data_IF_623810000484
#
_entry.id   IF_623810000484
#
_cell.length_a   1.000
_cell.length_b   1.000
_cell.length_c   1.000
_cell.angle_alpha   90.00
_cell.angle_beta   90.00
_cell.angle_gamma   90.00
#
_symmetry.space_group_name_H-M   'P 1'
#
loop_
_entity.id
_entity.type
_entity.pdbx_description
1 polymer ?
#
# COMPACT_ATOMS: atom_id res chain seq x y z
N UNK A 1 10.70 -19.42 10.04
CA UNK A 1 10.95 -17.38 9.86
C UNK A 1 9.75 -17.16 9.01
N UNK A 2 8.70 -15.95 9.33
CA UNK A 2 8.54 -15.37 8.20
C UNK A 2 8.63 -14.40 7.58
N UNK A 3 8.56 -14.51 6.36
CA UNK A 3 8.84 -13.48 5.35
C UNK A 3 8.00 -12.82 4.65
N UNK A 4 8.34 -11.13 5.19
CA UNK A 4 7.20 -10.10 4.98
C UNK A 4 7.81 -8.92 3.84
N UNK A 5 7.00 -8.97 2.89
CA UNK A 5 7.65 -7.56 1.73
C UNK A 5 6.94 -6.82 2.17
N UNK A 6 7.10 -5.49 2.30
CA UNK A 6 6.90 -4.27 2.61
C UNK A 6 7.53 -3.31 1.56
N UNK A 7 6.61 -2.73 1.01
CA UNK A 7 6.43 -1.99 0.02
C UNK A 7 6.71 -0.35 0.35
N UNK A 8 7.20 0.88 0.09
CA UNK A 8 7.49 1.99 0.57
C UNK A 8 8.25 2.07 2.22
N UNK A 9 8.81 1.42 2.61
CA UNK A 9 9.40 0.71 3.54
C UNK A 9 10.35 2.03 4.15
N UNK A 10 10.58 2.89 3.25
CA UNK A 10 11.22 4.23 4.01
C UNK A 10 10.46 5.31 4.03
N UNK A 11 9.13 5.30 3.95
CA UNK A 11 8.17 6.15 4.48
C UNK A 11 7.66 5.71 6.08
N UNK A 12 6.95 6.51 6.42
CA UNK A 12 6.84 6.82 7.92
C UNK A 12 6.14 5.77 8.40
N UNK A 13 4.88 5.18 7.54
CA UNK A 13 4.89 3.99 8.39
C UNK A 13 5.49 2.57 8.06
N UNK A 14 6.41 2.54 6.73
CA UNK A 14 7.36 1.33 6.36
C UNK A 14 8.29 1.54 7.50
N UNK A 15 8.92 2.58 7.87
CA UNK A 15 9.57 2.75 9.14
C UNK A 15 9.03 2.05 10.68
N UNK A 16 8.23 2.53 10.87
CA UNK A 16 7.43 2.43 12.07
C UNK A 16 6.84 0.58 11.97
N UNK A 17 6.51 0.34 10.78
CA UNK A 17 6.29 -0.94 11.18
C UNK A 17 7.69 -1.84 11.17
N UNK A 18 8.44 -1.64 10.30
CA UNK A 18 9.97 -2.66 10.52
C UNK A 18 10.31 -2.47 12.33
N UNK A 19 10.15 -1.37 12.46
CA UNK A 19 10.92 -1.04 14.32
C UNK A 19 9.97 -1.42 15.03
N UNK A 20 8.99 -1.52 14.76
CA UNK A 20 8.00 -2.76 15.80
C UNK A 20 8.10 -4.16 16.11
N UNK A 21 8.26 -4.22 15.08
CA UNK A 21 8.59 -6.07 14.37
C UNK A 21 10.03 -6.32 14.24
N UNK A 22 10.73 -5.64 14.54
CA UNK A 22 12.01 -6.15 14.50
C UNK A 22 12.84 -7.43 15.72
N UNK A 23 11.85 -7.23 16.71
CA UNK A 23 12.24 -8.29 17.80
C UNK A 23 11.97 -9.36 17.37
N UNK A 24 10.65 -9.90 16.64
CA UNK A 24 9.89 -10.82 15.96
C UNK A 24 10.68 -11.75 15.16
N UNK A 25 10.26 -13.10 15.33
CA UNK A 25 10.79 -14.18 14.19
C UNK A 25 10.19 -14.18 12.81
N UNK A 26 10.24 -12.85 12.13
CA UNK A 26 10.57 -12.20 10.87
C UNK A 26 11.31 -11.78 9.92
N UNK A 27 11.36 -11.96 9.09
CA UNK A 27 12.56 -11.58 8.01
C UNK A 27 11.96 -10.67 7.21
N UNK A 28 12.11 -9.08 6.78
CA UNK A 28 11.60 -8.69 5.94
C UNK A 28 12.66 -8.05 4.76
N UNK A 29 11.69 -8.48 3.74
CA UNK A 29 11.88 -7.92 2.48
C UNK A 29 11.82 -5.95 2.66
N UNK A 30 12.56 -5.40 2.49
CA UNK A 30 12.12 -4.20 2.47
C UNK A 30 12.96 -3.46 0.83
N UNK A 31 11.47 -2.56 0.13
CA UNK A 31 11.44 -2.16 -1.01
C UNK A 31 11.03 -0.83 -1.05
N UNK A 32 11.46 0.19 -1.77
CA UNK A 32 10.96 1.19 -1.84
C UNK A 32 11.62 1.40 -3.77
N UNK A 33 10.88 2.76 -3.75
CA UNK A 33 11.72 3.39 -5.82
C UNK A 33 13.43 3.90 -5.44
N UNK A 34 13.64 4.28 -3.92
CA UNK A 34 14.81 4.39 -3.75
C UNK A 34 15.35 3.78 -3.13
N UNK A 35 16.91 2.53 -3.48
CA UNK A 35 17.58 1.64 -3.19
C UNK A 35 18.42 2.50 -1.79
N UNK A 36 18.91 1.46 -1.06
CA UNK A 36 19.58 1.63 0.00
C UNK A 36 20.25 0.43 0.80
N UNK A 37 20.43 0.44 1.56
CA UNK A 37 21.77 -0.67 2.18
C UNK A 37 20.98 -1.76 2.86
N UNK A 38 19.80 -1.56 3.41
CA UNK A 38 18.86 -3.07 3.53
C UNK A 38 17.68 -2.77 2.80
N UNK A 39 17.77 -1.95 1.81
CA UNK A 39 16.27 -1.62 0.43
C UNK A 39 16.53 -1.96 -0.44
N UNK A 40 15.88 -2.81 -0.89
CA UNK A 40 15.57 -2.97 -2.60
C UNK A 40 14.94 -1.97 -3.40
N UNK A 41 15.42 -1.33 -4.65
CA UNK A 41 14.93 -0.56 -5.07
C UNK A 41 13.64 -1.17 -5.90
N UNK A 42 12.36 -1.16 -6.23
CA UNK A 42 11.25 -1.41 -6.24
C UNK A 42 9.97 -0.01 -6.73
N UNK A 43 10.16 -0.11 -7.97
CA UNK A 43 8.64 0.51 -8.57
C UNK A 43 7.45 -0.56 -8.34
N UNK A 44 6.49 -0.28 -7.81
CA UNK A 44 5.44 -1.20 -7.74
C UNK A 44 4.57 -0.92 -8.88
N UNK A 45 4.62 -0.22 -9.75
CA UNK A 45 4.00 0.31 -11.17
C UNK A 45 4.41 -0.90 -12.11
N UNK A 46 5.84 -1.06 -12.02
CA UNK A 46 6.47 -1.82 -12.97
C UNK A 46 5.81 -3.50 -12.56
N UNK A 47 4.88 -3.89 -13.23
CA UNK A 47 4.59 -5.47 -13.03
C UNK A 47 5.14 -6.78 -13.06
N UNK A 48 6.19 -6.55 -14.16
CA UNK A 48 7.49 -7.20 -14.13
C UNK A 48 8.03 -7.09 -13.20
N UNK A 49 8.69 -5.97 -12.98
CA UNK A 49 9.44 -6.02 -11.56
C UNK A 49 8.91 -6.92 -10.21
N UNK A 50 7.96 -6.55 -10.01
CA UNK A 50 7.27 -7.11 -8.59
C UNK A 50 6.99 -8.69 -8.94
N UNK A 51 6.16 -8.90 -10.05
CA UNK A 51 6.17 -10.32 -10.36
C UNK A 51 8.04 -10.84 -9.95
N UNK A 52 8.95 -10.61 -10.50
CA UNK A 52 10.03 -11.40 -10.12
C UNK A 52 10.56 -11.23 -8.60
N UNK A 53 10.15 -10.20 -8.26
CA UNK A 53 10.79 -10.35 -6.49
C UNK A 53 10.39 -11.27 -5.64
N UNK A 54 8.84 -11.43 -5.97
CA UNK A 54 7.51 -11.71 -5.15
C UNK A 54 7.73 -13.28 -5.35
N UNK A 55 7.89 -13.62 -7.08
CA UNK A 55 8.05 -15.23 -7.09
C UNK A 55 9.98 -15.56 -6.46
N UNK A 56 10.55 -15.00 -6.38
CA UNK A 56 11.91 -15.25 -6.23
C UNK A 56 12.03 -15.10 -4.45
N UNK A 57 11.56 -14.43 -3.72
CA UNK A 57 11.32 -13.95 -2.41
C UNK A 57 9.71 -15.10 -1.32
N UNK A 58 9.06 -15.25 -2.60
CA UNK A 58 8.09 -15.95 -2.20
C UNK A 58 7.60 -15.21 -0.69
N UNK A 59 7.25 -14.06 -0.25
CA UNK A 59 6.59 -13.86 0.84
C UNK A 59 5.63 -14.29 0.99
N UNK A 60 5.37 -14.39 2.60
CA UNK A 60 3.93 -15.13 3.07
C UNK A 60 2.81 -13.71 3.37
N UNK A 61 3.42 -12.56 3.37
CA UNK A 61 2.38 -11.19 3.88
C UNK A 61 3.44 -10.36 2.54
N UNK A 62 2.33 -9.55 2.30
CA UNK A 62 2.58 -8.18 1.71
C UNK A 62 2.23 -6.95 2.44
N UNK A 63 2.80 -6.18 2.77
CA UNK A 63 2.11 -4.95 3.51
C UNK A 63 2.61 -3.87 2.17
N UNK A 64 1.48 -3.37 1.65
CA UNK A 64 2.04 -2.16 0.90
C UNK A 64 1.66 -0.85 1.48
N UNK A 65 2.81 0.07 1.51
CA UNK A 65 2.50 1.10 2.07
C UNK A 65 3.34 2.38 1.15
N UNK A 66 3.35 1.91 0.07
CA UNK A 66 3.71 2.41 -1.32
C UNK A 66 2.63 3.20 -1.63
N UNK A 67 2.45 4.34 -1.70
CA UNK A 67 1.43 5.60 -1.82
C UNK A 67 2.13 6.80 -2.85
N UNK A 68 0.88 7.13 -3.84
CA UNK A 68 1.58 9.04 -4.43
C UNK A 68 0.54 9.75 -2.88
N UNK A 69 0.93 10.47 -2.00
CA UNK A 69 0.30 10.85 -0.84
C UNK A 69 0.22 12.19 -0.72
N UNK A 70 0.54 12.95 -1.68
CA UNK A 70 0.59 14.21 -2.32
C UNK A 70 -0.81 14.58 -2.76
N UNK A 71 -1.91 15.38 -1.88
CA UNK A 71 -3.44 15.27 -2.31
C UNK A 71 -3.02 16.47 -3.44
N UNK A 72 -2.67 17.50 -3.60
CA UNK A 72 -2.88 18.59 -4.19
C UNK A 72 -1.85 18.79 -5.73
N UNK A 73 -0.58 17.29 -5.40
CA UNK A 73 -0.13 16.91 -6.54
C UNK A 73 -0.86 16.17 -7.24
N UNK A 74 -1.78 15.30 -6.64
CA UNK A 74 -2.70 14.71 -7.62
C UNK A 74 -3.88 14.88 -8.17
N UNK A 75 -3.99 16.08 -8.01
CA UNK A 75 -5.03 16.77 -8.93
C UNK A 75 -4.41 17.07 -10.36
N UNK A 76 -3.26 17.81 -10.30
CA UNK A 76 -2.33 17.66 -11.48
C UNK A 76 -1.67 16.76 -11.98
N UNK A 77 -1.23 15.93 -11.60
CA UNK A 77 -0.40 14.55 -11.75
C UNK A 77 -0.92 13.22 -11.51
N UNK A 78 -2.28 13.56 -12.37
CA UNK A 78 -3.14 12.51 -11.97
C UNK A 78 -2.76 10.84 -12.48
N UNK A 79 -1.76 11.34 -14.07
CA UNK A 79 -1.22 9.98 -14.13
C UNK A 79 -0.27 9.52 -13.58
N UNK A 80 0.60 9.87 -13.19
CA UNK A 80 1.60 9.38 -11.64
C UNK A 80 1.02 8.71 -10.56
N UNK A 81 -0.59 9.60 -10.17
CA UNK A 81 -1.20 8.97 -9.19
C UNK A 81 -1.54 7.61 -9.44
N UNK A 82 -2.40 7.62 -10.36
CA UNK A 82 -3.18 6.75 -11.07
C UNK A 82 -2.09 5.12 -10.83
N UNK A 83 -1.28 5.74 -11.63
CA UNK A 83 0.27 4.44 -11.67
C UNK A 83 0.45 4.09 -10.62
N UNK A 84 0.37 4.66 -9.37
CA UNK A 84 1.30 4.35 -7.90
C UNK A 84 0.14 4.22 -7.19
N UNK A 85 -1.00 4.90 -7.00
CA UNK A 85 -2.00 4.61 -5.99
C UNK A 85 -2.99 3.52 -6.74
N UNK A 86 -3.43 2.86 -8.06
CA UNK A 86 -4.37 1.85 -8.81
C UNK A 86 -3.53 1.35 -8.49
N UNK A 87 -2.22 1.30 -10.47
CA UNK A 87 -2.11 0.01 -10.80
C UNK A 87 -0.98 -0.54 -9.90
N UNK A 88 0.01 -0.09 -9.00
CA UNK A 88 1.09 -0.75 -8.06
C UNK A 88 0.17 -1.42 -7.33
N UNK A 89 -0.92 -1.29 -6.65
CA UNK A 89 -2.10 -2.31 -5.52
C UNK A 89 -2.30 -3.78 -6.59
N UNK A 90 -2.84 -3.29 -7.86
CA UNK A 90 -2.93 -4.13 -8.85
C UNK A 90 -1.64 -4.89 -8.84
N UNK A 91 -0.82 -5.03 -9.13
CA UNK A 91 0.40 -5.27 -9.68
C UNK A 91 0.96 -6.25 -8.20
N UNK A 92 0.72 -5.62 -6.98
CA UNK A 92 1.19 -6.61 -5.50
C UNK A 92 -0.18 -7.42 -5.38
N UNK A 93 -1.36 -7.09 -5.91
CA UNK A 93 -2.22 -8.15 -5.66
C UNK A 93 -2.57 -9.54 -6.66
N UNK A 94 -2.05 -9.13 -7.98
CA UNK A 94 -1.92 -10.44 -9.29
C UNK A 94 -0.52 -11.30 -8.47
N UNK A 95 0.80 -10.40 -7.68
CA UNK A 95 1.61 -11.06 -7.36
C UNK A 95 1.56 -11.87 -5.99
N UNK A 96 1.20 -11.53 -5.21
CA UNK A 96 0.49 -12.19 -3.91
C UNK A 96 -0.88 -13.02 -3.85
N UNK A 97 -1.75 -13.19 -4.87
CA UNK A 97 -2.10 -14.76 -5.54
C UNK A 97 -1.78 -15.42 -5.87
N UNK A 98 -0.67 -15.48 -6.82
CA UNK A 98 0.32 -16.32 -7.61
C UNK A 98 1.11 -16.97 -6.43
N UNK A 99 1.47 -16.53 -5.66
CA UNK A 99 2.78 -17.27 -4.40
C UNK A 99 1.66 -17.70 -3.03
N UNK A 100 0.02 -17.32 -3.22
CA UNK A 100 -0.78 -17.41 -2.43
C UNK A 100 -0.22 -16.61 -0.75
N UNK A 101 0.37 -15.34 -1.25
CA UNK A 101 0.60 -14.47 0.28
C UNK A 101 -0.80 -13.89 0.55
N UNK A 102 -0.27 -13.01 1.45
CA UNK A 102 -1.53 -12.21 2.07
C UNK A 102 -1.00 -10.75 1.90
N UNK A 103 -2.13 -9.93 1.27
CA UNK A 103 -1.73 -9.16 0.80
C UNK A 103 -2.59 -8.14 1.94
N UNK A 104 -1.84 -6.87 2.98
CA UNK A 104 -2.01 -5.91 3.72
C UNK A 104 -2.38 -4.70 2.57
N UNK A 105 -3.07 -4.00 2.08
CA UNK A 105 -2.73 -2.62 1.50
C UNK A 105 -4.06 -1.41 2.80
N UNK A 106 -2.48 -0.46 2.61
CA UNK A 106 -2.91 0.91 3.45
C UNK A 106 -3.54 1.68 2.41
N UNK A 107 -4.89 1.95 2.82
CA UNK A 107 -6.01 3.23 2.45
C UNK A 107 -5.97 4.38 2.96
N UNK A 108 -7.05 5.14 2.54
CA UNK A 108 -7.40 6.41 3.21
C UNK A 108 -8.96 6.56 3.56
N UNK A 109 -9.15 7.34 3.94
CA UNK A 109 -10.37 8.10 4.55
C UNK A 109 -11.22 8.91 3.17
N UNK A 110 -10.23 9.40 2.71
CA UNK A 110 -10.25 10.16 1.62
C UNK A 110 -11.15 9.20 0.21
N UNK A 111 -11.15 7.95 0.55
CA UNK A 111 -12.09 7.23 -0.28
C UNK A 111 -13.62 7.36 -0.12
N UNK A 112 -13.56 8.59 1.13
CA UNK A 112 -15.15 9.22 1.48
C UNK A 112 -15.30 10.01 1.08
N UNK A 113 -17.13 10.70 0.60
CA UNK A 113 -17.14 12.03 0.85
C UNK A 113 -16.79 13.06 1.73
N UNK A 114 -16.42 12.45 2.57
CA UNK A 114 -16.46 13.90 4.27
C UNK A 114 -17.29 14.72 3.97
N UNK A 115 -18.54 14.46 4.29
CA UNK A 115 -19.89 15.06 4.12
C UNK A 115 -20.53 14.28 5.09
N UNK A 116 -20.18 13.30 5.97
CA UNK A 116 -21.17 12.10 7.21
C UNK A 116 -20.78 13.23 8.38
N UNK A 117 -21.96 12.64 9.23
CA UNK A 117 -21.96 13.54 10.46
C UNK A 117 -21.56 12.44 11.67
N UNK A 118 -21.14 10.93 11.34
CA UNK A 118 -21.40 9.90 12.01
C UNK A 118 -19.92 9.36 11.04
N UNK A 119 -18.95 8.77 12.21
CA UNK A 119 -17.94 8.14 11.78
C UNK A 119 -18.28 6.63 10.69
N UNK A 120 -17.21 7.00 10.09
CA UNK A 120 -17.78 6.08 8.89
C UNK A 120 -17.32 4.42 9.22
N UNK A 121 -17.68 3.24 8.59
CA UNK A 121 -17.94 2.09 8.89
C UNK A 121 -17.29 1.55 7.73
N UNK A 122 -16.88 0.23 7.66
CA UNK A 122 -16.39 -0.97 6.43
C UNK A 122 -17.48 -1.07 5.50
N UNK A 123 -19.16 -0.78 5.83
CA UNK A 123 -19.68 -1.19 4.76
C UNK A 123 -20.87 0.53 3.93
N UNK A 124 -20.17 2.12 4.69
CA UNK A 124 -20.44 2.78 3.95
C UNK A 124 -19.91 3.27 2.81
N UNK A 125 -20.84 3.47 1.50
CA UNK A 125 -20.23 3.82 -0.16
C UNK A 125 -19.31 4.72 0.07
N UNK A 126 -18.55 4.17 -0.74
CA UNK A 126 -17.12 5.17 -1.07
C UNK A 126 -17.86 6.52 -1.96
N UNK A 127 -16.95 7.26 -1.59
CA UNK A 127 -17.30 8.94 -2.45
C UNK A 127 -16.45 9.76 -2.98
N UNK A 128 -15.56 9.51 -3.28
CA UNK A 128 -13.98 10.26 -2.88
C UNK A 128 -14.39 11.48 -4.47
N UNK A 129 -14.04 12.66 -3.40
CA UNK A 129 -13.59 14.25 -4.20
C UNK A 129 -12.71 14.51 -5.12
N UNK A 130 -11.49 14.37 -3.94
CA UNK A 130 -10.16 14.53 -4.63
C UNK A 130 -9.23 13.28 -6.01
N UNK A 131 -8.59 13.82 -6.29
CA UNK A 131 -7.96 12.75 -7.12
C UNK A 131 -7.01 11.80 -6.41
N UNK A 132 -6.60 12.20 -5.46
CA UNK A 132 -5.76 11.41 -4.72
C UNK A 132 -7.18 10.49 -4.13
N UNK A 133 -7.87 10.49 -3.13
CA UNK A 133 -8.96 9.26 -3.03
C UNK A 133 -9.62 8.58 -3.89
N UNK A 134 -10.01 9.23 -5.01
CA UNK A 134 -10.21 8.55 -6.52
C UNK A 134 -9.46 7.55 -6.82
N UNK A 135 -8.09 7.49 -6.73
CA UNK A 135 -6.63 6.66 -7.60
C UNK A 135 -6.82 5.37 -6.25
N UNK A 136 -6.78 6.04 -4.90
CA UNK A 136 -6.67 4.93 -3.96
C UNK A 136 -7.79 4.35 -4.02
N UNK A 137 -9.04 4.47 -4.01
CA UNK A 137 -10.75 3.60 -4.11
C UNK A 137 -9.94 2.59 -5.42
N UNK A 138 -9.84 3.15 -6.20
CA UNK A 138 -9.74 2.20 -7.46
C UNK A 138 -7.74 1.43 -7.42
N UNK A 139 -7.70 1.30 -6.71
CA UNK A 139 -6.47 0.03 -5.67
C UNK A 139 -7.15 -0.34 -4.82
N UNK A 140 -7.66 -0.08 -4.15
CA UNK A 140 -8.80 -0.94 -3.17
C UNK A 140 -9.54 -1.82 -4.18
N UNK A 141 -10.16 -1.62 -5.33
CA UNK A 141 -11.08 -2.23 -6.48
C UNK A 141 -10.45 -3.09 -6.94
N UNK A 142 -9.07 -2.78 -7.25
CA UNK A 142 -8.18 -3.43 -8.06
C UNK A 142 -7.73 -4.89 -6.78
N UNK A 143 -7.24 -4.80 -5.16
CA UNK A 143 -6.74 -5.55 -4.53
C UNK A 143 -8.01 -6.39 -4.12
N UNK A 144 -9.29 -6.06 -4.54
CA UNK A 144 -10.42 -6.82 -4.19
C UNK A 144 -10.33 -7.92 -5.15
N UNK A 145 -10.15 -7.48 -6.58
CA UNK A 145 -10.62 -8.06 -7.88
C UNK A 145 -9.40 -9.10 -7.72
N UNK A 146 -8.22 -8.73 -7.63
CA UNK A 146 -7.08 -9.60 -7.74
C UNK A 146 -6.57 -10.60 -7.08
N UNK A 147 -6.80 -10.22 -5.69
CA UNK A 147 -5.90 -10.77 -4.52
C UNK A 147 -6.96 -11.79 -3.93
N UNK A 148 -6.23 -12.70 -3.75
CA UNK A 148 -7.15 -14.36 -2.96
C UNK A 148 -7.39 -13.69 -1.47
N UNK A 149 -6.19 -13.14 -0.39
CA UNK A 149 -5.80 -12.99 0.94
C UNK A 149 -5.51 -11.46 0.92
N UNK A 150 -6.42 -10.42 1.52
CA UNK A 150 -6.37 -9.49 1.80
C UNK A 150 -7.15 -9.06 2.91
N UNK A 151 -6.47 -7.47 3.19
CA UNK A 151 -6.99 -6.66 4.28
C UNK A 151 -6.70 -5.28 3.30
N UNK A 152 -7.83 -4.63 3.70
CA UNK A 152 -7.60 -2.51 2.98
C UNK A 152 -7.82 -2.05 4.53
N UNK A 153 -6.82 -1.74 5.15
CA UNK A 153 -7.00 -0.35 6.24
C UNK A 153 -6.77 0.85 5.68
N UNK A 154 -8.13 1.30 5.75
CA UNK A 154 -8.21 3.08 5.57
C UNK A 154 -7.98 3.59 7.13
N UNK A 155 -7.30 4.68 6.65
CA UNK A 155 -6.71 5.57 7.77
C UNK A 155 -7.21 6.86 7.26
N UNK A 156 -6.99 7.20 8.58
CA UNK A 156 -7.23 9.30 8.65
C UNK A 156 -5.90 9.46 8.93
N UNK A 157 -5.18 10.21 8.73
CA UNK A 157 -3.91 11.39 9.70
C UNK A 157 -3.37 10.64 9.96
N UNK A 158 -2.36 9.85 9.64
CA UNK A 158 -1.01 9.21 9.79
C UNK A 158 0.17 9.93 10.60
N UNK A 159 -0.29 10.25 12.09
CA UNK A 159 0.96 11.34 12.52
C UNK A 159 1.69 10.66 13.04
N UNK A 160 2.60 11.23 12.46
CA UNK A 160 4.43 11.32 13.55
C UNK A 160 4.30 11.39 15.25
N UNK A 161 4.57 10.06 15.71
CA UNK A 161 5.37 10.59 17.32
C UNK A 161 5.88 11.49 17.50
N UNK A 162 6.55 12.48 17.07
CA UNK A 162 6.79 13.67 16.71
C UNK A 162 6.10 14.78 17.13
N UNK A 163 4.86 14.50 16.35
CA UNK A 163 3.75 15.62 16.15
C UNK A 163 2.49 15.63 17.32
N UNK A 164 2.79 14.68 18.44
CA UNK A 164 1.44 14.07 19.33
C UNK A 164 2.07 15.15 20.43
#
# INVERSE_FOLDING_TARGET
MKKILVTGCNGQLGRAIRAEYAKEDVTFINTDVVEGDDVTALDIADVDAVLALVRAERPQVIINCAAHTNVDACETQWDAAYRINAIGPRNLAIAAAEVDAKLIHVSTDYVFAGNGTRPYTEFDEPGPVSAYGKTKLEGERFVKAFARKYFIFRTAWLLSLIHI
#
